data_IF_610053411387
#
_entry.id   IF_610053411387
#
_cell.length_a   1.000
_cell.length_b   1.000
_cell.length_c   1.000
_cell.angle_alpha   90.00
_cell.angle_beta   90.00
_cell.angle_gamma   90.00
#
_symmetry.space_group_name_H-M   'P 1'
#
loop_
_entity.id
_entity.type
_entity.pdbx_description
1 polymer ?
#
# COMPACT_ATOMS: atom_id res chain seq x y z
N UNK A 1 -7.73 -17.81 -0.52
CA UNK A 1 -8.43 -18.13 -1.88
C UNK A 1 -8.35 -19.64 -1.39
N UNK A 2 -9.39 -20.98 -1.57
CA UNK A 2 -8.99 -22.14 -2.05
C UNK A 2 -9.46 -22.32 -3.35
N UNK A 3 -9.27 -23.03 -4.18
CA UNK A 3 -8.82 -23.96 -5.24
C UNK A 3 -8.58 -25.73 -5.61
N UNK A 4 -9.64 -26.50 -5.69
CA UNK A 4 -9.06 -27.45 -5.87
C UNK A 4 -8.40 -28.02 -7.58
N UNK A 5 -7.14 -28.47 -7.46
CA UNK A 5 -6.54 -28.72 -8.92
C UNK A 5 -6.97 -30.10 -9.20
N UNK A 6 -7.26 -30.98 -7.93
CA UNK A 6 -6.87 -32.56 -8.84
C UNK A 6 -6.19 -32.95 -8.26
N UNK A 7 -6.05 -34.57 -8.38
CA UNK A 7 -5.09 -35.35 -7.22
C UNK A 7 -4.54 -35.31 -6.12
N UNK A 8 -6.28 -35.12 -5.60
CA UNK A 8 -6.13 -34.70 -4.41
C UNK A 8 -5.13 -33.39 -3.22
N UNK A 9 -5.06 -32.67 -4.77
CA UNK A 9 -4.18 -31.39 -4.30
C UNK A 9 -5.33 -29.99 -4.44
N UNK A 10 -5.07 -29.43 -3.08
CA UNK A 10 -5.79 -27.99 -3.05
C UNK A 10 -4.25 -26.80 -3.15
N UNK A 11 -5.30 -25.72 -3.62
CA UNK A 11 -4.28 -24.80 -4.10
C UNK A 11 -5.06 -23.59 -2.59
N UNK A 12 -4.40 -22.83 -1.81
CA UNK A 12 -4.66 -22.13 -0.55
C UNK A 12 -4.10 -20.90 -0.52
N UNK A 13 -4.32 -19.60 -1.04
CA UNK A 13 -3.70 -18.36 -0.76
C UNK A 13 -4.38 -17.84 0.13
N UNK A 14 -3.59 -17.48 0.71
CA UNK A 14 -3.47 -16.63 2.33
C UNK A 14 -2.66 -15.31 2.14
N UNK A 15 -2.37 -14.58 3.30
CA UNK A 15 -1.75 -13.53 3.81
C UNK A 15 -0.04 -13.90 3.81
N UNK A 16 0.12 -15.18 4.03
CA UNK A 16 1.13 -15.61 4.07
C UNK A 16 2.07 -16.41 2.82
N UNK A 17 0.86 -16.47 2.21
CA UNK A 17 1.43 -16.69 0.47
C UNK A 17 0.32 -17.70 -0.09
N UNK A 18 1.14 -18.46 -1.11
CA UNK A 18 0.31 -19.34 -2.16
C UNK A 18 0.85 -21.08 -1.43
N UNK A 19 0.69 -21.60 -1.19
CA UNK A 19 0.39 -23.23 -0.88
C UNK A 19 -0.12 -23.92 -1.99
N UNK A 20 0.46 -25.06 -2.70
CA UNK A 20 0.21 -26.67 -2.60
C UNK A 20 -0.26 -27.20 -1.34
N UNK A 21 -1.34 -27.91 -1.00
CA UNK A 21 -1.48 -29.17 -0.19
C UNK A 21 -1.92 -30.41 -0.39
N UNK A 22 -1.45 -31.14 -0.35
CA UNK A 22 -2.09 -32.86 -0.72
C UNK A 22 -2.89 -33.13 0.41
N UNK A 23 -4.03 -33.54 0.69
CA UNK A 23 -4.82 -33.97 1.46
C UNK A 23 -4.60 -35.42 1.79
N UNK A 24 -3.45 -36.49 1.15
CA UNK A 24 -3.65 -37.63 1.06
C UNK A 24 -2.10 -37.85 1.31
N UNK A 25 -1.58 -37.22 0.96
CA UNK A 25 0.27 -37.61 1.46
C UNK A 25 0.61 -36.10 2.71
N UNK A 26 -0.12 -35.40 3.17
CA UNK A 26 -0.08 -34.51 3.64
C UNK A 26 1.44 -33.72 3.53
N UNK A 27 1.14 -33.21 2.29
CA UNK A 27 2.45 -32.70 1.77
C UNK A 27 1.66 -31.35 1.31
N UNK A 28 2.70 -30.17 1.68
CA UNK A 28 2.40 -28.94 1.94
C UNK A 28 3.76 -28.12 0.68
N UNK A 29 3.43 -27.32 -0.08
CA UNK A 29 4.52 -26.64 -1.05
C UNK A 29 3.84 -25.37 -0.73
N UNK A 30 4.98 -24.45 -0.60
CA UNK A 30 5.14 -23.29 -1.39
C UNK A 30 5.34 -23.12 -3.32
N UNK A 31 4.22 -22.72 -3.62
CA UNK A 31 4.25 -22.25 -4.92
C UNK A 31 4.84 -20.92 -5.26
N UNK A 32 5.24 -20.07 -4.44
CA UNK A 32 5.69 -18.56 -4.94
C UNK A 32 7.72 -19.23 -5.03
N UNK A 33 8.14 -19.56 -3.79
CA UNK A 33 9.00 -19.87 -3.57
C UNK A 33 9.73 -20.90 -3.75
N UNK A 34 8.56 -22.02 -4.46
CA UNK A 34 9.19 -23.44 -4.66
C UNK A 34 9.86 -24.40 -3.66
N UNK A 35 9.48 -24.31 -2.71
CA UNK A 35 10.10 -24.66 -1.15
C UNK A 35 8.69 -25.98 -0.26
N UNK A 36 9.20 -26.80 0.43
CA UNK A 36 8.58 -27.55 1.25
C UNK A 36 8.30 -26.19 2.21
N UNK A 37 7.15 -26.40 2.81
CA UNK A 37 6.18 -25.41 3.61
C UNK A 37 6.61 -26.45 5.34
N UNK A 38 7.35 -25.14 6.24
CA UNK A 38 7.58 -25.97 8.03
C UNK A 38 7.09 -24.98 8.36
N UNK A 39 6.15 -25.42 9.45
CA UNK A 39 5.75 -24.30 10.45
C UNK A 39 7.10 -23.50 11.02
N UNK A 40 6.69 -22.61 10.87
CA UNK A 40 7.60 -21.37 11.81
C UNK A 40 7.49 -21.83 13.25
N UNK A 41 8.70 -21.97 13.85
CA UNK A 41 8.95 -22.43 15.14
C UNK A 41 8.63 -21.19 16.20
N UNK A 42 8.53 -19.78 15.60
CA UNK A 42 8.28 -18.71 16.61
C UNK A 42 7.10 -18.07 15.63
N UNK A 43 6.04 -17.61 16.76
CA UNK A 43 5.10 -16.94 16.22
C UNK A 43 5.23 -15.70 16.33
N UNK A 44 5.21 -15.35 14.78
CA UNK A 44 5.54 -13.71 14.37
C UNK A 44 4.29 -13.26 13.59
N UNK A 45 4.07 -11.88 13.19
CA UNK A 45 3.16 -11.61 12.90
C UNK A 45 2.65 -12.13 11.78
N UNK A 46 1.25 -12.66 11.31
CA UNK A 46 1.01 -13.63 10.67
C UNK A 46 0.68 -12.82 9.09
N UNK A 47 1.60 -12.73 8.29
CA UNK A 47 2.16 -11.68 7.51
C UNK A 47 3.42 -12.02 6.79
N UNK A 48 3.33 -12.93 5.50
CA UNK A 48 4.44 -13.41 4.85
C UNK A 48 4.76 -13.02 3.74
N UNK A 49 6.03 -13.29 3.19
CA UNK A 49 7.16 -11.92 2.09
C UNK A 49 5.82 -12.04 1.09
N UNK A 50 4.86 -12.60 0.89
CA UNK A 50 3.97 -12.47 -0.71
C UNK A 50 2.69 -12.87 -0.32
N UNK A 51 1.79 -11.44 -0.19
CA UNK A 51 0.49 -11.36 0.54
C UNK A 51 -0.75 -11.54 -0.49
N UNK A 52 -0.81 -12.96 -0.34
CA UNK A 52 -1.57 -13.47 -1.43
C UNK A 52 -3.51 -12.88 -1.66
N UNK A 53 -4.12 -12.36 -1.97
CA UNK A 53 -5.52 -11.46 -2.04
C UNK A 53 -6.63 -12.25 -2.74
N UNK A 54 -6.02 -12.32 -3.95
CA UNK A 54 -6.85 -13.16 -4.88
C UNK A 54 -6.15 -14.49 -5.51
N UNK A 55 -6.62 -14.65 -6.73
CA UNK A 55 -6.56 -15.09 -8.05
C UNK A 55 -7.08 -15.22 -8.72
N UNK A 56 -7.07 -15.53 -10.33
CA UNK A 56 -7.87 -15.25 -11.30
C UNK A 56 -7.23 -16.39 -12.74
N UNK A 57 -7.88 -17.37 -12.45
CA UNK A 57 -7.31 -18.34 -13.93
C UNK A 57 -8.42 -18.02 -15.21
N UNK A 58 -9.43 -16.99 -15.44
CA UNK A 58 -9.70 -16.67 -16.55
C UNK A 58 -8.84 -15.89 -17.58
N UNK A 59 -8.00 -15.19 -17.17
CA UNK A 59 -7.12 -14.35 -17.80
C UNK A 59 -5.86 -15.02 -17.96
N UNK A 60 -5.76 -14.76 -19.66
CA UNK A 60 -4.41 -15.63 -20.00
C UNK A 60 -4.36 -17.30 -19.96
N UNK A 61 -3.03 -17.62 -20.67
CA UNK A 61 -3.05 -19.38 -20.61
C UNK A 61 -2.58 -19.45 -18.96
N UNK A 62 -1.99 -18.85 -17.85
CA UNK A 62 -1.36 -19.31 -16.96
C UNK A 62 -2.30 -18.51 -15.78
N UNK A 63 -2.27 -18.91 -14.52
CA UNK A 63 -3.32 -18.83 -13.68
C UNK A 63 -2.63 -17.24 -12.79
N UNK A 64 -3.27 -15.96 -12.51
CA UNK A 64 -2.58 -14.70 -12.01
C UNK A 64 -3.21 -14.71 -10.79
N UNK A 65 -2.34 -14.43 -10.02
CA UNK A 65 -2.44 -13.86 -8.48
C UNK A 65 -2.13 -12.39 -8.38
N UNK A 66 -2.42 -11.94 -6.90
CA UNK A 66 -2.93 -10.91 -6.89
C UNK A 66 -2.23 -10.67 -5.57
N UNK A 67 -1.23 -10.06 -5.39
CA UNK A 67 -0.75 -9.52 -4.09
C UNK A 67 -0.88 -8.22 -3.44
N UNK A 68 -1.34 -7.85 -2.45
CA UNK A 68 -1.53 -7.12 -1.98
C UNK A 68 -1.05 -5.71 -1.88
N UNK A 69 0.40 -5.84 -2.33
CA UNK A 69 0.97 -4.37 -2.09
C UNK A 69 1.20 -4.28 -3.59
N UNK A 70 1.42 -5.62 -4.29
CA UNK A 70 2.28 -5.27 -5.24
C UNK A 70 0.89 -5.72 -6.84
N UNK A 71 -0.26 -5.77 -6.26
CA UNK A 71 -1.02 -6.51 -7.32
C UNK A 71 -1.21 -7.48 -8.03
N UNK A 72 -0.88 -7.47 -9.30
CA UNK A 72 -0.43 -8.15 -10.53
C UNK A 72 0.95 -8.45 -10.81
N UNK A 73 2.09 -7.52 -9.94
CA UNK A 73 3.33 -7.94 -10.05
C UNK A 73 4.27 -8.84 -9.17
N UNK A 74 3.36 -10.37 -9.01
CA UNK A 74 3.96 -11.23 -8.69
C UNK A 74 5.06 -12.32 -9.02
N UNK A 75 6.03 -12.28 -8.40
CA UNK A 75 7.27 -13.43 -9.33
C UNK A 75 6.50 -14.45 -9.59
N UNK A 76 5.81 -14.83 -9.43
CA UNK A 76 4.47 -16.04 -9.64
C UNK A 76 4.02 -16.01 -11.53
N UNK A 77 3.37 -14.88 -11.30
CA UNK A 77 2.45 -14.48 -12.82
C UNK A 77 3.19 -14.77 -13.91
N UNK A 78 3.11 -15.33 -14.69
CA UNK A 78 3.58 -15.82 -15.93
C UNK A 78 3.57 -14.83 -17.01
N UNK A 79 2.38 -13.82 -16.67
CA UNK A 79 1.73 -13.12 -17.97
C UNK A 79 1.72 -12.03 -16.49
N UNK A 80 1.70 -10.59 -17.75
CA UNK A 80 1.52 -9.56 -17.32
C UNK A 80 -0.47 -9.50 -17.19
N UNK A 81 -0.97 -8.86 -16.44
CA UNK A 81 -2.76 -8.57 -16.61
C UNK A 81 -2.72 -7.60 -17.65
N UNK A 82 -3.75 -8.04 -18.62
CA UNK A 82 -4.31 -7.69 -19.52
C UNK A 82 -4.63 -6.13 -19.24
N UNK A 83 -4.31 -5.21 -20.31
CA UNK A 83 -4.29 -3.88 -20.42
C UNK A 83 -6.04 -3.45 -20.23
N UNK A 84 -6.53 -2.42 -19.73
CA UNK A 84 -8.11 -2.19 -19.49
C UNK A 84 -8.47 -1.84 -20.93
N UNK A 85 -9.14 -1.96 -21.86
CA UNK A 85 -9.78 -2.18 -22.94
C UNK A 85 -9.92 -0.78 -23.01
N UNK A 86 -10.00 0.09 -24.38
CA UNK A 86 -9.82 1.28 -24.04
C UNK A 86 -11.73 1.76 -24.14
N UNK A 87 -11.88 1.15 -24.55
CA UNK A 87 -14.03 1.49 -24.57
C UNK A 87 -14.23 1.47 -23.43
N UNK A 88 -13.89 0.63 -22.27
CA UNK A 88 -14.24 1.01 -20.89
C UNK A 88 -13.55 2.25 -20.61
N UNK A 89 -12.20 2.24 -20.69
CA UNK A 89 -11.51 3.73 -20.27
C UNK A 89 -12.52 5.01 -20.79
N UNK A 90 -12.82 4.95 -22.09
CA UNK A 90 -13.60 5.91 -22.29
C UNK A 90 -15.16 6.50 -22.09
N UNK A 91 -15.88 5.21 -21.86
CA UNK A 91 -17.41 4.82 -20.57
C UNK A 91 -17.35 5.19 -19.70
N UNK A 92 -16.09 5.23 -18.87
CA UNK A 92 -16.11 5.49 -17.16
C UNK A 92 -14.70 5.99 -17.17
N UNK A 93 -15.01 7.73 -17.89
CA UNK A 93 -14.11 8.67 -16.82
C UNK A 93 -13.54 8.32 -15.15
N UNK A 94 -12.56 8.55 -14.69
CA UNK A 94 -12.20 8.42 -13.22
C UNK A 94 -12.88 9.39 -13.19
N UNK A 95 -14.42 9.37 -11.64
CA UNK A 95 -15.02 10.15 -10.87
C UNK A 95 -14.35 11.06 -10.26
N UNK A 96 -14.64 12.13 -9.68
CA UNK A 96 -14.07 13.75 -9.56
C UNK A 96 -14.09 13.14 -7.97
N UNK A 97 -14.50 12.29 -7.52
CA UNK A 97 -14.02 11.34 -5.48
C UNK A 97 -13.24 10.93 -5.73
N UNK A 98 -12.75 10.52 -6.59
CA UNK A 98 -11.03 9.65 -6.89
C UNK A 98 -10.18 10.43 -7.57
N UNK A 99 -10.07 11.48 -8.00
CA UNK A 99 -9.32 12.72 -8.20
C UNK A 99 -9.09 13.16 -6.96
N UNK A 100 -10.36 13.49 -6.21
CA UNK A 100 -10.06 14.39 -4.79
C UNK A 100 -9.39 13.70 -3.81
N UNK A 101 -9.64 12.26 -3.74
CA UNK A 101 -8.74 11.43 -3.48
C UNK A 101 -7.10 11.01 -3.62
N UNK A 102 -6.53 10.76 -4.47
CA UNK A 102 -5.31 11.61 -5.05
C UNK A 102 -4.64 12.43 -4.88
N UNK A 103 -6.05 13.88 -4.93
CA UNK A 103 -5.06 15.23 -4.24
C UNK A 103 -4.82 15.38 -3.23
N UNK A 104 -5.93 14.86 -2.14
CA UNK A 104 -6.05 14.80 -0.26
C UNK A 104 -4.74 14.05 0.27
N UNK A 105 -4.44 12.62 -0.68
CA UNK A 105 -3.13 11.89 -0.33
C UNK A 105 -2.01 12.47 -0.91
N UNK A 106 -2.13 13.57 -1.52
CA UNK A 106 -0.85 13.54 -1.94
C UNK A 106 0.33 13.25 -3.13
N UNK A 107 -0.48 11.73 -3.40
CA UNK A 107 -0.35 11.02 -5.19
C UNK A 107 -0.14 11.58 -5.87
N UNK A 108 -0.84 12.76 -6.13
CA UNK A 108 -0.96 13.29 -7.43
C UNK A 108 0.34 14.25 -7.63
N UNK A 109 0.84 14.74 -6.54
CA UNK A 109 2.10 15.66 -6.81
C UNK A 109 3.34 14.16 -7.40
N UNK A 110 3.01 12.82 -7.39
CA UNK A 110 4.35 11.57 -7.88
C UNK A 110 4.50 11.93 -9.61
N UNK A 111 3.27 12.59 -9.69
CA UNK A 111 3.25 12.58 -11.94
C UNK A 111 4.85 13.59 -12.00
N UNK A 112 4.89 14.59 -10.90
CA UNK A 112 6.35 15.68 -11.17
C UNK A 112 7.70 15.43 -10.09
N UNK A 113 6.92 15.36 -9.23
CA UNK A 113 8.18 14.38 -7.96
C UNK A 113 8.70 13.12 -7.91
N UNK A 114 8.32 12.02 -8.69
CA UNK A 114 8.36 10.75 -8.20
C UNK A 114 8.10 10.44 -6.68
N UNK A 115 8.93 9.36 -6.82
CA UNK A 115 9.07 8.97 -4.88
C UNK A 115 9.51 9.94 -4.02
N UNK A 116 9.64 11.03 -4.40
CA UNK A 116 9.78 12.11 -3.54
C UNK A 116 8.90 12.39 -3.01
N UNK A 117 7.44 12.60 -3.38
CA UNK A 117 6.61 12.82 -3.10
C UNK A 117 5.74 12.82 -2.07
N UNK A 118 6.29 11.95 -1.26
CA UNK A 118 6.10 11.23 0.07
C UNK A 118 6.63 12.54 1.35
N UNK A 119 7.82 13.22 0.62
CA UNK A 119 8.37 14.35 1.63
C UNK A 119 7.48 15.64 1.64
N UNK A 120 6.71 15.90 0.76
CA UNK A 120 5.63 16.85 0.37
C UNK A 120 4.70 17.43 1.56
N UNK A 121 4.34 16.09 2.46
CA UNK A 121 3.55 16.25 3.31
C UNK A 121 4.60 16.77 5.02
N UNK A 122 5.80 15.54 5.52
CA UNK A 122 6.31 16.71 6.57
C UNK A 122 7.03 17.75 5.95
N UNK A 123 7.61 18.15 5.07
CA UNK A 123 7.96 19.24 4.65
C UNK A 123 6.90 20.55 4.73
N UNK A 124 5.75 20.21 4.17
CA UNK A 124 4.75 21.56 4.53
C UNK A 124 4.20 21.44 6.10
N UNK A 125 4.11 20.46 6.76
CA UNK A 125 4.02 19.92 8.16
C UNK A 125 4.93 21.18 8.97
N UNK A 126 6.05 20.81 8.57
CA UNK A 126 7.59 21.56 9.53
C UNK A 126 7.56 22.99 9.42
N UNK A 127 6.77 23.31 7.94
CA UNK A 127 7.49 24.75 7.23
C UNK A 127 6.34 25.59 8.11
N UNK A 128 4.83 24.72 8.50
CA UNK A 128 3.63 25.08 8.74
C UNK A 128 3.70 25.74 10.29
N UNK A 129 4.80 24.17 10.63
CA UNK A 129 5.46 24.48 12.27
C UNK A 129 6.07 25.93 12.64
N UNK A 130 7.03 26.20 11.63
CA UNK A 130 7.62 27.04 11.88
C UNK A 130 7.14 28.71 11.79
N UNK A 131 6.10 28.66 10.78
CA UNK A 131 5.15 29.92 10.84
C UNK A 131 4.32 30.19 11.55
N UNK A 132 4.18 28.95 13.01
CA UNK A 132 3.34 28.91 13.80
C UNK A 132 4.34 29.70 15.28
N UNK A 133 5.45 28.77 15.71
CA UNK A 133 6.53 29.38 15.90
C UNK A 133 6.95 30.83 16.43
N UNK A 134 7.13 30.98 14.68
CA UNK A 134 7.87 32.65 14.68
C UNK A 134 6.69 33.79 14.68
N UNK A 135 5.70 33.59 14.23
CA UNK A 135 4.65 34.09 14.81
C UNK A 135 4.48 34.65 16.22
N UNK A 136 4.40 32.91 17.18
CA UNK A 136 4.06 32.93 18.74
C UNK A 136 5.21 33.82 18.97
N UNK A 137 6.69 33.62 18.80
CA UNK A 137 7.51 34.44 19.58
C UNK A 137 7.49 35.96 19.02
N UNK A 138 6.93 36.33 18.30
CA UNK A 138 6.81 37.83 17.89
C UNK A 138 5.52 38.53 18.63
N UNK A 139 4.57 37.76 18.64
CA UNK A 139 3.10 37.92 19.82
C UNK A 139 3.96 38.25 21.19
N UNK A 140 4.50 37.31 21.67
CA UNK A 140 5.08 37.25 23.22
C UNK A 140 5.57 38.07 23.16
N UNK A 141 7.03 38.36 22.44
CA UNK A 141 7.78 39.51 22.41
C UNK A 141 7.36 40.83 22.94
N UNK A 142 6.13 41.27 21.58
CA UNK A 142 5.62 42.44 21.75
C UNK A 142 4.63 42.53 22.96
N UNK A 143 3.84 41.57 23.49
CA UNK A 143 3.25 41.08 24.64
C UNK A 143 4.18 41.76 25.72
N UNK A 144 5.08 40.97 25.96
CA UNK A 144 6.21 41.56 26.94
C UNK A 144 6.40 42.93 26.99
N UNK A 145 6.58 43.71 26.05
CA UNK A 145 6.92 45.38 25.96
C UNK A 145 5.98 45.83 26.18
N UNK A 146 4.79 45.99 25.65
CA UNK A 146 3.45 46.54 26.25
C UNK A 146 3.04 46.31 27.75
N UNK A 147 3.53 45.26 28.25
CA UNK A 147 3.28 45.24 30.06
C UNK A 147 4.88 46.21 30.82
N UNK A 148 5.88 46.19 29.69
CA UNK A 148 6.95 46.58 30.55
C UNK A 148 6.98 48.29 29.94
N UNK A 149 6.05 48.58 29.29
CA UNK A 149 5.89 50.19 28.90
C UNK A 149 5.05 50.67 29.51
N UNK A 150 3.59 49.87 30.19
CA UNK A 150 2.89 50.26 30.97
C UNK A 150 3.00 50.33 32.48
N UNK A 151 4.11 49.38 32.93
CA UNK A 151 4.96 49.68 34.03
C UNK A 151 5.69 50.65 34.90
N UNK A 152 5.62 51.31 33.31
CA UNK A 152 7.35 52.44 33.53
C UNK A 152 6.38 53.54 33.91
N UNK A 153 5.52 53.82 33.17
CA UNK A 153 4.11 55.24 32.82
C UNK A 153 3.25 55.04 34.49
N UNK A 154 3.75 54.15 35.26
CA UNK A 154 2.92 54.06 36.49
C UNK A 154 4.06 54.55 37.95
#
# INVERSE_FOLDING_TARGET
MLEEKGDNTLWIGSFEGLFSWNYKTDEIIDLIDNKPWVRPEKKGHPVGAHKVSGHSSHFGKYPLIFDYDKGTGSTFNKEEFPEMPEEIIQKNPMPLWNVAQEIHTGRFYQFFMGKLYILVVPLTGLFTLYLNISGFIIWYKRYRTKKLEHSRHK
#
